data_IF_796530004809
#
_entry.id   IF_796530004809
#
_cell.length_a   1.000
_cell.length_b   1.000
_cell.length_c   1.000
_cell.angle_alpha   90.00
_cell.angle_beta   90.00
_cell.angle_gamma   90.00
#
_symmetry.space_group_name_H-M   'P 1'
#
loop_
_entity.id
_entity.type
_entity.pdbx_description
1 polymer ?
#
# COMPACT_ATOMS: atom_id res chain seq x y z
N UNK A 1 14.98 -21.68 -82.43
CA UNK A 1 14.54 -23.15 -81.47
C UNK A 1 13.65 -22.88 -80.20
N UNK A 2 12.37 -23.60 -80.72
CA UNK A 2 11.61 -23.79 -79.20
C UNK A 2 11.88 -23.51 -78.26
N UNK A 3 10.98 -23.03 -77.22
CA UNK A 3 9.91 -23.75 -76.86
C UNK A 3 8.88 -22.74 -75.82
N UNK A 4 7.29 -22.81 -75.64
CA UNK A 4 6.42 -22.35 -75.07
C UNK A 4 6.72 -22.49 -73.42
N UNK A 5 6.10 -21.50 -72.19
CA UNK A 5 4.97 -21.08 -72.43
C UNK A 5 4.80 -19.80 -70.69
N UNK A 6 3.83 -19.43 -70.62
CA UNK A 6 2.22 -20.39 -69.72
C UNK A 6 1.45 -19.21 -69.37
N UNK A 7 -0.10 -19.04 -69.49
CA UNK A 7 -0.73 -18.04 -68.35
C UNK A 7 -0.62 -18.33 -67.56
N UNK A 8 -0.95 -16.99 -66.54
CA UNK A 8 -2.20 -16.77 -65.36
C UNK A 8 -2.78 -16.06 -65.09
N UNK A 9 -3.88 -15.74 -65.24
CA UNK A 9 -4.75 -14.35 -64.59
C UNK A 9 -4.52 -14.54 -63.11
N UNK A 10 -4.76 -13.42 -62.07
CA UNK A 10 -5.09 -13.22 -60.85
C UNK A 10 -5.23 -11.50 -60.17
N UNK A 11 -6.12 -11.21 -59.91
CA UNK A 11 -6.27 -9.80 -59.14
C UNK A 11 -5.70 -10.30 -57.63
N UNK A 12 -5.09 -9.51 -57.51
CA UNK A 12 -4.53 -9.41 -55.83
C UNK A 12 -4.79 -8.14 -55.07
N UNK A 13 -5.91 -8.31 -54.50
CA UNK A 13 -6.88 -7.42 -53.35
C UNK A 13 -5.83 -6.76 -53.22
N UNK A 14 -5.94 -5.26 -52.39
CA UNK A 14 -4.78 -4.20 -51.73
C UNK A 14 -5.11 -5.21 -50.31
N UNK A 15 -3.80 -5.15 -49.71
CA UNK A 15 -4.01 -5.42 -48.01
C UNK A 15 -3.41 -4.12 -47.43
N UNK A 16 -4.10 -3.73 -46.23
CA UNK A 16 -4.07 -3.07 -45.26
C UNK A 16 -2.68 -2.96 -44.83
N UNK A 17 -2.25 -2.11 -44.22
CA UNK A 17 -0.88 -1.93 -43.29
C UNK A 17 -0.97 -2.25 -42.11
N UNK A 18 0.13 -3.06 -41.13
CA UNK A 18 -0.16 -3.51 -40.28
C UNK A 18 -0.14 -2.64 -39.05
N UNK A 19 -1.38 -2.95 -38.61
CA UNK A 19 -1.16 -1.85 -37.11
C UNK A 19 0.06 -1.42 -36.60
N UNK A 20 -0.62 0.26 -36.24
CA UNK A 20 0.91 0.37 -35.29
C UNK A 20 0.59 -0.35 -33.71
N UNK A 21 1.96 -0.58 -33.34
CA UNK A 21 2.46 -0.79 -31.95
C UNK A 21 1.74 0.36 -30.83
N UNK A 22 1.38 0.09 -29.37
CA UNK A 22 0.96 0.99 -29.00
C UNK A 22 2.22 1.85 -28.41
N UNK A 23 2.24 2.92 -28.53
CA UNK A 23 2.95 4.04 -28.11
C UNK A 23 3.70 4.42 -26.42
N UNK A 24 4.37 4.05 -25.82
CA UNK A 24 5.22 4.16 -24.60
C UNK A 24 4.09 5.35 -24.20
N UNK A 25 3.40 5.38 -22.97
CA UNK A 25 2.71 6.40 -22.42
C UNK A 25 3.60 7.14 -21.73
N UNK A 26 3.57 8.49 -22.19
CA UNK A 26 4.81 9.79 -21.88
C UNK A 26 5.04 9.21 -20.28
N UNK A 27 5.67 9.98 -19.98
CA UNK A 27 6.81 9.89 -18.67
C UNK A 27 5.90 10.53 -17.51
N UNK A 28 4.98 9.56 -16.63
CA UNK A 28 4.55 10.87 -15.79
C UNK A 28 5.56 11.54 -14.79
N UNK A 29 5.36 12.66 -14.66
CA UNK A 29 6.30 13.43 -13.90
C UNK A 29 5.99 12.82 -12.60
N UNK A 30 7.68 12.63 -11.56
CA UNK A 30 7.51 12.32 -10.05
C UNK A 30 6.46 13.02 -9.55
N UNK A 31 5.20 12.53 -8.92
CA UNK A 31 4.70 13.32 -7.91
C UNK A 31 5.01 13.58 -6.80
N UNK A 32 4.71 14.90 -6.42
CA UNK A 32 5.61 15.41 -4.99
C UNK A 32 4.50 14.36 -3.94
N UNK A 33 5.44 13.32 -3.38
CA UNK A 33 5.21 11.99 -2.86
C UNK A 33 4.52 13.31 -0.84
N UNK A 34 4.05 13.47 -0.65
CA UNK A 34 3.65 13.68 0.62
C UNK A 34 3.46 12.11 1.69
N UNK A 35 3.96 11.63 2.33
CA UNK A 35 3.30 10.77 2.99
C UNK A 35 2.28 10.35 3.64
N UNK A 36 1.93 9.54 3.65
CA UNK A 36 -0.28 9.29 4.08
C UNK A 36 -0.11 9.51 5.92
N UNK A 37 1.11 9.08 5.99
CA UNK A 37 1.64 9.41 7.82
C UNK A 37 2.51 10.64 7.89
N UNK A 38 2.39 11.98 7.08
CA UNK A 38 2.71 13.14 7.52
C UNK A 38 1.49 14.36 7.25
N UNK A 39 0.26 14.14 6.66
CA UNK A 39 -0.79 13.85 6.38
C UNK A 39 -1.42 14.36 7.49
N UNK A 40 -1.85 15.89 7.62
CA UNK A 40 -3.26 16.56 8.21
C UNK A 40 -4.73 15.45 8.06
N UNK A 41 -5.99 15.22 9.45
CA UNK A 41 -7.18 15.19 8.49
C UNK A 41 -7.54 15.66 7.43
N UNK A 42 -8.52 15.11 6.53
CA UNK A 42 -8.67 15.48 5.10
C UNK A 42 -9.94 16.58 5.93
N UNK A 43 -9.82 17.58 5.59
CA UNK A 43 -11.39 18.58 5.58
C UNK A 43 -12.20 18.36 4.64
N UNK A 44 -13.13 18.20 4.44
CA UNK A 44 -14.09 17.53 3.74
C UNK A 44 -14.72 18.08 1.93
N UNK A 45 -13.36 18.78 2.03
CA UNK A 45 -12.98 19.21 0.21
C UNK A 45 -11.75 19.09 -0.07
N UNK A 46 -11.49 18.09 0.07
CA UNK A 46 -10.05 17.29 -1.05
C UNK A 46 -10.65 16.91 -2.22
N UNK A 47 -10.50 17.35 -3.39
CA UNK A 47 -11.63 17.46 -4.73
C UNK A 47 -11.25 16.51 -5.14
N UNK A 48 -12.26 15.59 -5.76
CA UNK A 48 -12.23 14.42 -5.67
C UNK A 48 -11.95 13.87 -7.28
N UNK A 49 -10.86 13.01 -6.92
CA UNK A 49 -9.81 13.05 -8.12
C UNK A 49 -11.02 12.20 -9.42
N UNK A 50 -10.52 12.30 -10.59
CA UNK A 50 -11.52 11.82 -11.68
C UNK A 50 -12.31 10.55 -11.61
N UNK A 51 -13.21 10.32 -11.70
CA UNK A 51 -13.98 8.70 -11.10
C UNK A 51 -12.84 8.14 -12.52
N UNK A 52 -12.43 6.48 -11.41
CA UNK A 52 -11.54 5.49 -12.01
C UNK A 52 -12.41 4.59 -13.85
N UNK A 53 -11.61 4.94 -14.18
CA UNK A 53 -12.57 3.80 -15.64
C UNK A 53 -12.46 2.80 -16.66
N UNK A 54 -12.69 2.14 -14.76
CA UNK A 54 -13.52 0.60 -14.21
C UNK A 54 -13.63 0.98 -13.09
N UNK A 55 -14.64 0.21 -12.34
CA UNK A 55 -15.12 -0.19 -11.36
C UNK A 55 -14.07 -1.17 -9.98
N UNK A 56 -13.96 -0.63 -8.75
CA UNK A 56 -13.23 -1.87 -7.92
C UNK A 56 -14.32 -2.84 -8.13
N UNK A 57 -13.93 -4.53 -7.26
CA UNK A 57 -14.03 -5.14 -7.23
C UNK A 57 -15.32 -5.85 -6.11
N UNK A 58 -14.71 -4.77 -4.96
CA UNK A 58 -16.05 -4.61 -3.85
C UNK A 58 -17.22 -4.28 -4.14
N UNK A 59 -17.53 -3.14 -5.27
CA UNK A 59 -18.86 -2.62 -5.37
C UNK A 59 -19.08 -3.46 -5.94
N UNK A 60 -19.76 -4.19 -7.02
CA UNK A 60 -20.36 -5.00 -7.27
C UNK A 60 -20.66 -6.12 -6.04
N UNK A 61 -20.34 -6.64 -5.51
CA UNK A 61 -20.57 -7.43 -3.87
C UNK A 61 -22.12 -6.96 -3.63
N UNK A 62 -22.60 -8.38 -3.32
CA UNK A 62 -23.74 -8.21 -2.01
C UNK A 62 -23.21 -8.28 -0.65
N UNK A 63 -23.73 -7.59 0.31
CA UNK A 63 -23.21 -7.99 1.65
C UNK A 63 -23.70 -9.25 1.98
N UNK A 64 -23.95 -10.49 1.09
CA UNK A 64 -23.60 -11.95 1.78
C UNK A 64 -22.56 -12.10 0.63
N UNK A 65 -22.23 -11.30 -0.46
CA UNK A 65 -21.40 -12.18 -1.27
C UNK A 65 -19.76 -11.87 -0.79
N UNK A 66 -19.93 -10.50 -0.01
CA UNK A 66 -18.76 -10.10 1.06
C UNK A 66 -18.25 -10.68 2.02
N UNK A 67 -19.02 -11.28 2.53
CA UNK A 67 -19.33 -12.03 4.07
C UNK A 67 -18.86 -13.26 3.31
N UNK A 68 -19.70 -13.58 2.38
CA UNK A 68 -18.96 -15.16 1.96
C UNK A 68 -17.02 -15.20 1.23
N UNK A 69 -17.26 -14.12 0.63
CA UNK A 69 -15.60 -13.58 0.60
C UNK A 69 -14.51 -13.62 1.97
N UNK A 70 -14.92 -12.68 2.38
CA UNK A 70 -14.33 -12.76 3.81
C UNK A 70 -13.79 -13.93 4.79
N UNK A 71 -15.49 -15.01 4.76
CA UNK A 71 -15.09 -15.72 5.80
C UNK A 71 -14.21 -16.82 5.48
N UNK A 72 -12.77 -17.31 6.52
CA UNK A 72 -12.02 -17.78 6.49
C UNK A 72 -12.80 -19.20 6.15
N UNK A 73 -12.05 -19.61 4.83
CA UNK A 73 -11.40 -21.51 4.60
C UNK A 73 -10.53 -21.64 5.61
N UNK A 74 -10.33 -22.04 6.62
CA UNK A 74 -9.66 -22.16 7.36
C UNK A 74 -8.58 -23.09 7.11
N UNK A 75 -8.26 -23.56 5.85
CA UNK A 75 -6.98 -23.92 5.00
C UNK A 75 -6.50 -22.91 4.07
N UNK A 76 -6.78 -22.05 3.56
CA UNK A 76 -5.70 -20.96 2.70
C UNK A 76 -5.25 -20.62 3.62
N UNK A 77 -3.56 -20.26 2.60
CA UNK A 77 -2.47 -19.48 3.25
C UNK A 77 -2.82 -17.89 3.68
N UNK A 78 -2.50 -17.24 4.50
CA UNK A 78 -2.64 -15.79 4.54
C UNK A 78 -2.21 -15.14 3.61
N UNK A 79 -1.35 -15.25 2.80
CA UNK A 79 -0.34 -14.60 1.69
C UNK A 79 -1.38 -14.80 0.61
N UNK A 80 -2.58 -15.94 0.39
CA UNK A 80 -3.39 -16.26 -0.78
C UNK A 80 -4.34 -15.10 -0.82
N UNK A 81 -5.03 -15.19 0.85
CA UNK A 81 -5.77 -14.05 1.06
C UNK A 81 -5.69 -12.58 1.18
N UNK A 82 -4.57 -12.27 1.31
CA UNK A 82 -4.22 -11.27 1.55
C UNK A 82 -3.77 -10.63 -0.37
N UNK A 83 -3.53 -11.71 -0.87
CA UNK A 83 -3.91 -11.49 -2.47
C UNK A 83 -5.20 -11.16 -3.26
N UNK A 84 -6.05 -12.28 -2.59
CA UNK A 84 -7.27 -11.86 -2.89
C UNK A 84 -8.05 -10.60 -2.66
N UNK A 85 -7.32 -10.00 -1.62
CA UNK A 85 -8.55 -9.02 -0.73
C UNK A 85 -7.96 -8.12 -1.47
N UNK A 86 -6.73 -7.86 -1.72
CA UNK A 86 -6.19 -6.61 -2.32
C UNK A 86 -6.37 -6.69 -4.21
N UNK A 87 -7.09 -7.49 -4.41
CA UNK A 87 -7.42 -7.56 -5.84
C UNK A 87 -8.65 -7.00 -6.25
N UNK A 88 -9.28 -7.12 -5.23
CA UNK A 88 -10.70 -6.42 -5.05
C UNK A 88 -10.44 -5.02 -4.84
N UNK A 89 -9.34 -4.66 -4.36
CA UNK A 89 -9.05 -2.79 -4.47
C UNK A 89 -8.27 -2.58 -5.64
N UNK A 90 -8.08 -3.37 -6.91
CA UNK A 90 -7.45 -3.26 -8.41
C UNK A 90 -9.02 -1.72 -8.66
N UNK A 91 -8.21 -0.26 -9.17
CA UNK A 91 -8.91 0.35 -8.95
C UNK A 91 -9.62 1.36 -8.25
N UNK A 92 -9.46 0.97 -7.05
CA UNK A 92 -10.16 1.78 -5.99
C UNK A 92 -9.21 3.10 -5.99
N UNK A 93 -10.07 4.32 -5.76
CA UNK A 93 -9.22 6.03 -5.79
C UNK A 93 -8.22 5.97 -4.91
N UNK A 94 -7.51 6.68 -5.13
CA UNK A 94 -6.75 7.09 -4.70
C UNK A 94 -7.63 8.39 -3.78
N UNK A 95 -7.70 8.69 -2.53
CA UNK A 95 -8.01 9.27 -1.61
C UNK A 95 -7.05 9.50 -0.61
N UNK A 96 -6.56 10.82 -0.27
CA UNK A 96 -5.09 10.83 0.81
C UNK A 96 -6.19 11.32 2.42
N UNK A 97 -5.90 10.07 3.03
CA UNK A 97 -6.56 10.22 4.89
C UNK A 97 -7.73 9.79 4.24
N UNK A 98 -7.99 8.75 3.80
CA UNK A 98 -10.05 8.82 4.12
C UNK A 98 -10.52 7.84 4.55
N UNK A 99 -9.62 7.41 6.06
CA UNK A 99 -10.14 7.02 6.95
C UNK A 99 -9.80 7.85 8.16
N UNK A 100 -10.80 8.33 9.24
CA UNK A 100 -10.59 8.51 10.17
C UNK A 100 -11.01 7.87 11.49
N UNK A 101 -11.56 8.32 12.60
CA UNK A 101 -11.56 7.66 13.72
C UNK A 101 -13.27 8.06 13.94
N UNK A 102 -14.14 8.32 12.53
CA UNK A 102 -15.50 8.73 12.65
C UNK A 102 -16.13 10.03 13.16
N UNK A 103 -15.42 10.59 13.79
CA UNK A 103 -15.91 11.45 15.04
C UNK A 103 -14.14 12.06 15.77
N UNK A 104 -14.45 13.32 16.41
CA UNK A 104 -13.60 14.19 16.91
C UNK A 104 -12.59 15.03 15.84
N UNK A 105 -11.37 15.16 16.39
CA UNK A 105 -10.26 14.88 15.19
C UNK A 105 -10.56 15.09 13.80
N UNK A 106 -10.52 13.82 13.68
CA UNK A 106 -10.81 12.92 12.10
C UNK A 106 -12.22 12.36 11.87
N UNK A 107 -12.75 12.92 11.58
CA UNK A 107 -13.99 12.43 11.38
C UNK A 107 -14.32 11.58 10.30
N UNK A 108 -13.64 11.44 9.76
CA UNK A 108 -13.40 10.34 8.09
C UNK A 108 -13.48 9.18 9.05
N UNK A 109 -14.32 8.16 7.94
CA UNK A 109 -14.85 6.57 8.21
C UNK A 109 -13.93 6.11 9.41
N UNK A 110 -14.54 5.03 9.69
CA UNK A 110 -13.42 4.37 10.69
C UNK A 110 -13.21 3.05 9.48
N UNK A 111 -14.21 2.49 8.11
CA UNK A 111 -13.40 1.74 7.85
C UNK A 111 -14.38 2.09 6.47
N UNK A 112 -13.79 1.91 5.02
CA UNK A 112 -14.40 1.93 3.37
C UNK A 112 -13.92 0.96 2.54
N UNK A 113 -14.43 0.68 1.71
CA UNK A 113 -13.85 0.21 -0.12
C UNK A 113 -13.98 1.20 -0.99
N UNK A 114 -14.33 2.05 -0.90
CA UNK A 114 -14.23 2.70 -2.05
C UNK A 114 -13.63 4.08 -2.68
N UNK A 115 -12.28 3.86 -1.25
CA UNK A 115 -11.57 5.16 -1.72
C UNK A 115 -10.32 4.54 -0.31
N UNK A 116 -9.32 4.93 -0.83
CA UNK A 116 -8.07 4.48 -0.20
C UNK A 116 -6.38 5.12 -0.78
N UNK A 117 -5.55 5.54 0.53
CA UNK A 117 -4.25 5.89 0.36
C UNK A 117 -3.23 4.41 0.29
N UNK A 118 -2.28 4.82 0.41
CA UNK A 118 -0.81 3.95 0.96
C UNK A 118 -0.98 3.26 1.54
N UNK A 119 -1.46 3.47 2.48
CA UNK A 119 -1.30 2.98 4.36
C UNK A 119 -2.86 2.09 4.54
N UNK A 120 -3.65 3.57 3.74
CA UNK A 120 -5.24 2.64 4.46
C UNK A 120 -5.49 1.15 3.20
N UNK A 121 -5.24 1.15 2.31
CA UNK A 121 -5.02 0.08 1.50
C UNK A 121 -4.46 -1.12 1.39
N UNK A 122 -2.96 -0.91 2.63
CA UNK A 122 -2.52 -2.20 3.23
C UNK A 122 -3.01 -2.60 4.91
N UNK A 123 -3.62 -1.89 5.67
CA UNK A 123 -4.36 -1.84 6.41
C UNK A 123 -5.69 -2.76 6.44
N UNK A 124 -6.78 -2.42 5.20
CA UNK A 124 -8.01 -3.09 4.99
C UNK A 124 -7.58 -4.15 4.75
N UNK A 125 -6.77 -4.11 3.32
CA UNK A 125 -6.56 -6.00 3.09
C UNK A 125 -5.55 -6.47 4.21
N UNK A 126 -4.99 -5.99 5.16
CA UNK A 126 -4.51 -6.80 6.09
C UNK A 126 -5.72 -7.31 7.54
N UNK A 127 -6.60 -6.50 7.55
CA UNK A 127 -7.86 -6.71 8.42
C UNK A 127 -9.14 -8.12 7.38
N UNK A 128 -8.68 -7.55 6.31
CA UNK A 128 -10.00 -8.50 5.78
C UNK A 128 -9.43 -10.21 5.54
N UNK A 129 -7.60 -10.10 5.40
CA UNK A 129 -6.98 -11.41 4.70
C UNK A 129 -6.88 -12.06 6.58
N UNK A 130 -6.94 -11.40 7.28
CA UNK A 130 -6.70 -11.91 8.85
C UNK A 130 -8.13 -12.33 9.70
N UNK A 131 -8.82 -11.81 9.17
CA UNK A 131 -10.34 -12.11 9.60
C UNK A 131 -10.94 -13.35 9.24
N UNK A 132 -12.13 -14.31 10.62
CA UNK A 132 -12.44 -15.49 10.28
C UNK A 132 -13.79 -15.36 9.58
N UNK A 133 -14.12 -13.78 9.29
CA UNK A 133 -15.62 -13.45 9.17
C UNK A 133 -15.67 -11.65 8.85
N UNK A 134 -16.52 -11.27 8.47
CA UNK A 134 -16.98 -9.89 7.92
C UNK A 134 -17.11 -9.48 9.79
N UNK A 135 -17.70 -9.86 10.89
CA UNK A 135 -17.88 -9.43 11.74
C UNK A 135 -16.56 -8.97 12.83
N UNK A 136 -15.45 -9.68 12.03
CA UNK A 136 -13.79 -9.53 12.87
C UNK A 136 -12.83 -8.13 12.08
N UNK A 137 -13.42 -7.91 11.12
CA UNK A 137 -12.42 -6.82 10.29
C UNK A 137 -12.62 -5.68 11.19
N UNK A 138 -13.37 -5.13 11.80
CA UNK A 138 -13.33 -4.11 12.52
C UNK A 138 -12.29 -3.80 13.50
N UNK A 139 -12.52 -4.65 14.09
CA UNK A 139 -11.69 -5.08 15.55
C UNK A 139 -9.89 -5.27 14.90
N UNK A 140 -10.05 -6.07 14.04
CA UNK A 140 -8.83 -6.10 13.33
C UNK A 140 -8.18 -4.86 13.06
N UNK A 141 -9.02 -4.16 11.87
CA UNK A 141 -8.64 -2.85 11.34
C UNK A 141 -7.67 -1.70 12.54
N UNK A 142 -8.60 -2.05 13.96
CA UNK A 142 -8.53 -0.77 15.19
C UNK A 142 -7.27 -1.59 15.32
N UNK A 143 -6.73 -2.81 15.92
CA UNK A 143 -5.44 -3.76 15.98
C UNK A 143 -4.56 -3.25 15.39
N UNK A 144 -4.75 -2.87 13.83
CA UNK A 144 -3.40 -2.60 12.88
C UNK A 144 -3.33 -0.75 13.17
N UNK A 145 -4.52 0.30 12.91
CA UNK A 145 -4.33 1.30 12.77
C UNK A 145 -4.00 2.03 13.97
N UNK A 146 -4.24 1.54 15.26
CA UNK A 146 -3.49 2.19 16.41
C UNK A 146 -2.78 1.81 17.90
N UNK A 147 -1.93 2.76 18.73
CA UNK A 147 -1.42 1.56 19.51
C UNK A 147 -2.15 0.74 20.36
N UNK A 148 -3.08 1.44 21.04
CA UNK A 148 -4.03 0.49 22.47
C UNK A 148 -5.49 0.86 22.17
N UNK A 149 -5.86 2.27 22.28
CA UNK A 149 -6.59 2.72 21.82
C UNK A 149 -7.08 3.63 20.73
N UNK A 150 -8.74 3.65 20.02
CA UNK A 150 -8.97 4.02 18.68
C UNK A 150 -9.38 5.33 18.81
N UNK A 151 -8.54 6.72 19.33
CA UNK A 151 -8.17 7.92 19.09
C UNK A 151 -7.13 8.26 18.34
N UNK A 152 -7.41 9.82 17.86
CA UNK A 152 -6.14 10.18 17.25
C UNK A 152 -5.11 9.97 17.58
N UNK A 153 -4.98 10.34 18.89
CA UNK A 153 -3.43 10.35 19.39
C UNK A 153 -2.56 9.06 19.66
N UNK A 154 -3.37 7.67 19.86
CA UNK A 154 -2.87 6.47 19.88
C UNK A 154 -2.48 6.33 18.35
N UNK A 155 -3.61 6.72 16.92
CA UNK A 155 -3.12 6.27 16.12
C UNK A 155 -1.39 5.91 15.73
N UNK A 156 -1.27 5.00 14.76
CA UNK A 156 0.07 4.88 14.26
C UNK A 156 0.66 5.92 13.19
N UNK A 157 0.58 7.10 13.83
CA UNK A 157 1.03 8.00 12.44
C UNK A 157 2.21 7.81 11.64
N UNK A 158 3.42 7.82 12.85
CA UNK A 158 4.84 7.11 12.02
C UNK A 158 5.24 6.10 12.01
N UNK A 159 5.44 5.75 10.75
CA UNK A 159 5.38 4.20 9.99
C UNK A 159 6.93 3.54 10.75
N UNK A 160 8.18 4.05 11.06
CA UNK A 160 9.13 3.24 11.40
C UNK A 160 9.20 3.53 13.08
N UNK A 161 8.12 4.65 13.61
CA UNK A 161 8.81 4.82 15.38
C UNK A 161 7.28 4.33 15.93
N UNK A 162 5.94 4.09 15.22
CA UNK A 162 4.80 3.75 15.84
C UNK A 162 4.05 2.21 15.14
N UNK A 163 3.98 2.14 13.60
CA UNK A 163 2.77 1.26 12.79
C UNK A 163 4.16 0.22 12.75
N UNK A 164 5.02 0.11 12.27
CA UNK A 164 5.75 -1.18 12.10
C UNK A 164 6.32 -2.13 13.47
N UNK A 165 6.78 -1.00 14.04
CA UNK A 165 6.98 -1.46 15.90
C UNK A 165 5.61 -1.70 16.70
N UNK A 166 4.59 -1.29 16.72
CA UNK A 166 3.33 -1.93 17.21
C UNK A 166 2.63 -3.13 16.72
N UNK A 167 3.28 -3.17 15.39
CA UNK A 167 1.94 -4.30 14.75
C UNK A 167 3.11 -5.70 14.83
N UNK A 168 4.57 -4.97 14.94
CA UNK A 168 5.47 -6.35 15.05
C UNK A 168 5.26 -7.01 16.52
N UNK A 169 5.13 -6.08 17.69
CA UNK A 169 5.10 -5.98 18.85
C UNK A 169 3.73 -7.06 19.15
N UNK A 170 2.78 -6.92 18.04
CA UNK A 170 1.22 -7.58 18.56
C UNK A 170 1.47 -8.33 17.75
N UNK A 171 2.91 -8.85 17.23
CA UNK A 171 2.48 -10.32 16.27
C UNK A 171 2.24 -10.22 14.95
N UNK A 172 1.38 -9.07 14.15
CA UNK A 172 0.82 -9.05 13.14
C UNK A 172 2.12 -8.73 12.19
N UNK A 173 2.76 -8.94 12.35
CA UNK A 173 3.63 -8.71 11.73
C UNK A 173 5.32 -9.22 11.81
N UNK A 174 6.32 -9.21 10.30
CA UNK A 174 7.71 -9.48 10.77
C UNK A 174 8.80 -8.69 9.82
N UNK A 175 9.70 -8.28 10.24
CA UNK A 175 10.38 -8.07 8.87
C UNK A 175 11.23 -8.99 9.03
N UNK A 176 11.65 -9.09 7.26
CA UNK A 176 11.81 -10.52 6.48
C UNK A 176 12.89 -9.64 5.61
N UNK A 177 13.42 -8.24 5.38
CA UNK A 177 13.96 -7.77 4.73
C UNK A 177 15.54 -8.44 4.70
N UNK A 178 16.04 -8.86 5.93
CA UNK A 178 17.38 -9.25 5.53
C UNK A 178 17.48 -10.92 4.91
N UNK A 179 15.99 -11.75 5.14
CA UNK A 179 15.83 -12.92 4.96
C UNK A 179 15.91 -12.69 3.68
N UNK A 180 15.18 -11.84 2.82
CA UNK A 180 15.65 -12.07 1.24
C UNK A 180 16.79 -10.99 0.73
N UNK A 181 17.02 -9.98 1.25
CA UNK A 181 17.87 -9.70 0.79
C UNK A 181 20.04 -9.46 1.14
N UNK A 182 19.63 -10.96 2.13
CA UNK A 182 21.40 -11.43 2.92
C UNK A 182 22.48 -10.46 2.74
N UNK A 183 23.65 -9.84 2.36
CA UNK A 183 24.53 -9.49 2.29
C UNK A 183 24.19 -7.78 1.97
N UNK A 184 23.74 -7.90 1.11
CA UNK A 184 22.75 -6.69 0.18
C UNK A 184 21.98 -5.95 1.57
N UNK A 185 21.74 -6.75 3.08
CA UNK A 185 20.58 -5.58 3.96
C UNK A 185 21.38 -5.23 4.58
N UNK A 186 21.27 -3.62 4.89
CA UNK A 186 22.18 -2.87 5.53
C UNK A 186 20.93 -2.17 6.80
N UNK A 187 21.77 -1.96 7.66
CA UNK A 187 20.96 -1.34 8.89
C UNK A 187 20.51 -0.04 8.54
N UNK A 188 19.73 0.69 9.20
CA UNK A 188 19.92 2.39 9.21
C UNK A 188 18.37 2.63 10.15
N UNK A 189 18.48 4.12 10.27
CA UNK A 189 17.90 4.63 11.57
C UNK A 189 16.60 5.84 10.98
N UNK A 190 15.67 5.82 11.75
CA UNK A 190 15.29 7.56 11.52
C UNK A 190 15.52 8.43 13.14
N UNK A 191 16.21 9.39 13.36
CA UNK A 191 16.08 10.17 14.69
C UNK A 191 15.15 10.87 14.62
N UNK A 192 14.27 11.10 15.59
CA UNK A 192 13.09 12.19 16.01
C UNK A 192 13.44 12.82 17.41
N UNK A 193 13.39 14.21 17.09
CA UNK A 193 14.20 14.93 18.39
C UNK A 193 12.82 16.40 18.32
N UNK A 194 13.00 17.11 19.16
CA UNK A 194 12.19 18.19 19.41
C UNK A 194 12.33 19.48 18.38
N UNK A 195 13.40 19.27 17.55
CA UNK A 195 13.83 20.25 16.01
C UNK A 195 12.26 19.22 15.24
N UNK A 196 12.75 17.65 15.18
CA UNK A 196 12.18 17.28 14.22
C UNK A 196 10.57 17.53 14.20
N UNK A 197 10.09 17.73 15.75
CA UNK A 197 8.55 18.35 15.44
C UNK A 197 8.36 19.90 15.39
N UNK A 198 9.03 20.63 14.98
CA UNK A 198 9.12 22.48 14.86
C UNK A 198 9.21 22.52 13.31
N UNK A 199 8.99 21.46 12.45
CA UNK A 199 8.43 21.27 10.74
C UNK A 199 6.84 21.66 11.04
N UNK A 200 6.82 22.27 9.43
CA UNK A 200 5.15 22.36 9.01
C UNK A 200 4.73 21.28 9.07
N UNK A 201 5.37 19.61 8.23
CA UNK A 201 5.10 18.74 8.27
C UNK A 201 4.61 17.56 9.38
N UNK A 202 5.40 18.00 10.67
CA UNK A 202 5.47 17.28 12.12
C UNK A 202 4.07 18.00 12.49
N UNK A 203 3.82 19.44 12.38
CA UNK A 203 2.98 20.32 13.32
C UNK A 203 1.26 19.95 12.36
N UNK A 204 1.53 19.34 11.44
CA UNK A 204 0.35 19.00 10.65
C UNK A 204 -0.22 17.32 11.19
N UNK A 205 0.10 16.70 11.82
CA UNK A 205 -0.12 15.56 12.90
C UNK A 205 -0.53 16.31 14.03
N UNK A 206 -1.18 17.08 14.43
CA UNK A 206 -1.14 18.44 15.61
C UNK A 206 -1.52 16.67 16.49
N UNK A 207 -0.73 16.47 16.84
CA UNK A 207 -0.24 15.79 17.82
C UNK A 207 0.29 16.43 19.31
N UNK A 208 0.14 16.21 20.50
CA UNK A 208 0.08 17.12 21.68
C UNK A 208 1.80 16.84 22.10
N UNK A 209 2.30 17.60 22.93
CA UNK A 209 3.98 17.29 22.68
C UNK A 209 4.12 16.28 23.51
N UNK A 210 3.67 15.54 24.51
CA UNK A 210 4.22 14.16 25.27
C UNK A 210 3.57 12.87 24.55
N UNK A 211 2.81 13.08 23.18
CA UNK A 211 2.46 12.21 22.07
C UNK A 211 3.14 11.98 21.09
N UNK A 212 4.66 13.05 20.86
CA UNK A 212 5.41 13.19 19.61
C UNK A 212 6.49 12.20 19.92
N UNK A 213 6.60 10.95 18.99
CA UNK A 213 8.12 10.36 19.12
C UNK A 213 9.02 10.70 19.11
N UNK A 214 9.98 10.85 20.17
CA UNK A 214 11.46 11.30 20.41
C UNK A 214 12.44 10.21 20.77
N UNK A 215 13.15 9.85 20.02
CA UNK A 215 14.19 8.30 19.84
C UNK A 215 14.81 8.29 18.26
N UNK A 216 15.34 7.05 18.68
CA UNK A 216 16.11 6.30 17.72
C UNK A 216 15.48 5.55 17.03
N UNK A 217 15.05 5.30 15.63
CA UNK A 217 13.98 3.86 15.36
C UNK A 217 15.18 3.43 14.30
N UNK A 218 15.04 1.82 14.74
CA UNK A 218 16.56 1.15 13.76
C UNK A 218 15.57 0.52 12.33
N UNK A 219 15.41 0.33 11.24
CA UNK A 219 15.00 0.13 10.26
C UNK A 219 15.89 -1.37 9.19
N UNK A 220 16.08 -2.61 9.14
CA UNK A 220 16.79 -3.03 7.71
C UNK A 220 16.38 -2.58 6.36
N UNK A 221 17.36 -2.68 5.67
CA UNK A 221 16.40 -1.93 4.04
C UNK A 221 17.62 -2.38 3.33
N UNK A 222 17.40 -2.89 2.31
CA UNK A 222 17.35 -3.15 0.82
C UNK A 222 17.83 -1.76 0.17
N UNK A 223 19.42 -1.57 -0.32
CA UNK A 223 19.60 0.19 -0.86
C UNK A 223 18.84 -0.20 -2.54
N UNK A 224 18.18 1.00 -3.08
CA UNK A 224 17.44 1.17 -3.90
C UNK A 224 18.02 0.59 -5.66
N UNK A 225 19.28 0.63 -5.69
CA UNK A 225 19.82 0.06 -6.48
C UNK A 225 19.85 -1.89 -6.30
N UNK A 226 19.95 -2.55 -5.59
CA UNK A 226 19.79 -3.94 -4.91
C UNK A 226 18.51 -4.59 -5.28
N UNK A 227 17.47 -3.78 -5.32
CA UNK A 227 16.03 -4.01 -4.59
C UNK A 227 15.74 -5.12 -6.08
N UNK A 228 16.41 -5.04 -7.45
CA UNK A 228 15.97 -5.81 -8.77
C UNK A 228 16.68 -7.15 -8.17
N UNK A 229 17.78 -7.18 -7.69
CA UNK A 229 18.60 -8.55 -7.53
C UNK A 229 18.26 -9.50 -6.66
N UNK A 230 17.08 -9.18 -5.85
CA UNK A 230 16.15 -9.81 -5.25
C UNK A 230 14.88 -10.17 -5.06
N UNK A 231 14.07 -8.85 -5.92
CA UNK A 231 12.82 -8.67 -6.53
C UNK A 231 11.87 -10.23 -6.66
N UNK A 232 12.52 -11.10 -7.28
CA UNK A 232 11.90 -11.94 -7.87
C UNK A 232 12.35 -13.29 -7.36
N UNK A 233 12.15 -13.19 -5.79
CA UNK A 233 12.61 -14.15 -4.81
C UNK A 233 11.63 -13.87 -3.70
N UNK A 234 11.43 -12.59 -3.79
CA UNK A 234 9.88 -11.84 -2.68
C UNK A 234 8.88 -12.69 -3.36
N UNK A 235 8.31 -13.53 -1.64
CA UNK A 235 6.55 -13.63 -2.00
C UNK A 235 5.81 -13.07 -2.40
N UNK A 236 4.63 -13.43 -3.22
CA UNK A 236 3.90 -12.50 -3.48
C UNK A 236 2.99 -12.16 -1.70
N UNK A 237 2.32 -11.07 -2.00
CA UNK A 237 1.65 -10.95 -0.37
C UNK A 237 2.92 -10.15 0.87
N UNK A 238 4.33 -10.03 0.48
CA UNK A 238 4.98 -9.28 0.93
C UNK A 238 4.49 -8.08 0.84
N UNK A 239 4.65 -7.05 2.41
CA UNK A 239 4.33 -5.80 2.44
C UNK A 239 6.44 -5.20 1.69
N UNK A 240 6.45 -4.48 0.94
CA UNK A 240 7.19 -3.44 0.44
C UNK A 240 6.85 -1.72 1.02
N UNK A 241 7.74 -1.62 1.42
CA UNK A 241 7.62 0.03 2.36
C UNK A 241 9.01 0.64 1.53
N UNK A 242 8.49 2.03 1.28
CA UNK A 242 9.77 2.70 0.43
C UNK A 242 10.11 3.70 1.36
N UNK A 243 11.70 3.62 1.49
CA UNK A 243 12.46 4.46 2.47
C UNK A 243 13.23 5.80 1.81
N UNK A 244 13.06 6.75 2.32
CA UNK A 244 13.78 7.71 2.00
C UNK A 244 14.92 8.08 2.62
N UNK A 245 16.36 9.08 2.41
CA UNK A 245 16.94 9.72 3.19
C UNK A 245 16.26 10.25 4.35
N UNK A 246 17.33 9.93 5.55
CA UNK A 246 16.85 10.60 6.65
C UNK A 246 17.08 12.23 6.93
N UNK A 247 16.23 12.94 6.78
CA UNK A 247 16.10 14.34 6.96
C UNK A 247 15.82 14.66 8.64
N UNK A 248 16.46 15.89 9.12
CA UNK A 248 16.27 15.96 10.50
C UNK A 248 14.40 16.60 10.64
N UNK A 249 14.40 17.12 9.99
CA UNK A 249 12.85 18.00 9.85
C UNK A 249 11.75 16.86 9.09
N UNK A 250 11.98 15.75 8.45
CA UNK A 250 10.75 15.00 8.49
C UNK A 250 10.52 14.07 8.81
N UNK A 251 9.39 13.71 9.48
CA UNK A 251 9.27 12.98 11.21
C UNK A 251 9.29 11.31 10.45
N UNK A 252 9.04 11.28 9.14
CA UNK A 252 9.58 10.05 8.65
C UNK A 252 10.26 10.00 7.54
N UNK A 253 10.95 8.62 7.40
CA UNK A 253 11.51 8.59 5.93
C UNK A 253 10.68 7.28 5.05
N UNK A 254 9.70 6.92 5.76
CA UNK A 254 8.88 5.76 4.94
C UNK A 254 8.08 6.71 4.47
N UNK A 255 7.49 6.70 2.86
CA UNK A 255 6.92 7.97 2.24
C UNK A 255 5.64 7.01 1.15
N UNK A 256 6.09 5.31 0.77
CA UNK A 256 5.23 4.93 0.43
C UNK A 256 4.87 3.29 0.80
N UNK A 257 4.54 2.56 0.43
CA UNK A 257 4.31 0.82 0.75
C UNK A 257 2.90 0.55 -0.37
N UNK A 258 3.09 -1.18 -0.57
CA UNK A 258 2.14 -1.49 -1.68
C UNK A 258 2.38 -3.34 -1.03
N UNK A 259 2.02 -4.45 -1.77
CA UNK A 259 2.02 -5.07 -1.64
C UNK A 259 3.10 -6.22 -2.89
N UNK A 260 4.07 -6.83 -2.60
CA UNK A 260 4.66 -7.91 -3.78
C UNK A 260 3.96 -8.33 -4.40
N UNK A 261 3.63 -8.65 -6.01
CA UNK A 261 2.95 -9.65 -6.43
C UNK A 261 3.35 -10.10 -7.73
N UNK A 262 4.14 -11.33 -7.66
CA UNK A 262 4.37 -11.58 -8.30
C UNK A 262 3.41 -12.89 -10.23
N UNK A 263 4.10 -11.59 -10.83
CA UNK A 263 2.86 -12.51 -12.28
C UNK A 263 4.08 -13.12 -13.06
N UNK A 264 3.51 -14.18 -13.46
CA UNK A 264 4.65 -15.12 -14.59
C UNK A 264 6.41 -14.71 -14.42
N UNK A 265 6.91 -13.98 -15.20
CA UNK A 265 7.92 -14.00 -14.61
C UNK A 265 8.66 -12.33 -14.74
N UNK A 266 7.14 -11.42 -14.43
CA UNK A 266 7.57 -10.20 -13.71
C UNK A 266 7.30 -9.98 -11.90
N UNK A 267 7.99 -9.35 -11.75
CA UNK A 267 7.59 -8.79 -10.21
C UNK A 267 6.55 -7.10 -10.07
N UNK A 268 5.36 -7.06 -9.62
CA UNK A 268 4.80 -5.69 -9.33
C UNK A 268 4.80 -5.41 -8.12
N UNK A 269 4.52 -4.31 -7.88
CA UNK A 269 4.09 -3.69 -6.82
C UNK A 269 2.19 -3.30 -6.56
N UNK A 270 1.30 -4.11 -6.11
CA UNK A 270 0.34 -3.55 -6.01
C UNK A 270 0.28 -2.51 -5.15
N UNK A 271 -0.21 -1.31 -5.27
CA UNK A 271 -0.53 -0.24 -4.09
C UNK A 271 -1.09 0.65 -5.17
N UNK A 272 -2.28 1.74 -4.07
CA UNK A 272 -3.02 2.56 -4.28
C UNK A 272 -1.81 3.85 -4.22
N UNK A 273 -1.86 4.55 -5.53
CA UNK A 273 -0.95 5.77 -6.26
C UNK A 273 -2.09 6.91 -6.74
N UNK A 274 -1.39 7.77 -5.71
CA UNK A 274 -1.71 9.10 -6.29
C UNK A 274 -0.83 9.72 -7.46
N UNK A 275 0.31 9.55 -7.93
CA UNK A 275 0.58 9.68 -9.10
C UNK A 275 0.83 8.93 -10.26
N UNK A 276 -0.15 9.65 -11.22
CA UNK A 276 -0.34 9.38 -12.62
C UNK A 276 -1.17 8.00 -12.97
N UNK A 277 -1.50 7.80 -11.63
CA UNK A 277 -2.68 6.71 -11.73
C UNK A 277 -4.11 7.07 -10.41
N UNK A 278 -3.90 7.87 -9.99
CA UNK A 278 -4.84 7.89 -9.00
C UNK A 278 -5.70 6.94 -8.29
N UNK A 279 -5.06 5.28 -8.39
CA UNK A 279 -5.92 4.75 -7.98
C UNK A 279 -5.27 3.35 -7.52
N UNK A 280 -5.69 1.99 -7.11
CA UNK A 280 -5.09 1.11 -6.78
C UNK A 280 -4.54 0.25 -7.95
N UNK A 281 -3.18 0.07 -8.29
CA UNK A 281 -2.65 -0.35 -9.27
C UNK A 281 -1.64 -1.52 -9.19
N UNK A 282 -1.93 -2.52 -10.28
CA UNK A 282 -0.39 -3.09 -10.53
C UNK A 282 0.62 -2.79 -11.15
N UNK A 283 1.73 -1.84 -10.59
CA UNK A 283 2.53 -1.33 -11.36
C UNK A 283 4.00 -2.04 -11.43
N UNK A 284 4.77 -2.27 -12.13
CA UNK A 284 5.69 -2.84 -12.64
C UNK A 284 6.89 -2.72 -11.88
N UNK A 285 7.56 -3.03 -11.32
CA UNK A 285 8.66 -3.00 -9.74
C UNK A 285 9.74 -2.17 -10.56
N UNK A 286 9.99 -2.18 -11.77
CA UNK A 286 11.50 -2.39 -12.56
C UNK A 286 10.99 -0.79 -12.66
N UNK A 287 9.50 -0.45 -13.40
CA UNK A 287 9.06 1.27 -13.73
C UNK A 287 9.17 1.70 -12.54
N UNK A 288 8.34 1.05 -11.47
CA UNK A 288 8.26 1.83 -10.27
C UNK A 288 9.03 2.73 -9.17
N UNK A 289 10.54 1.20 -9.37
CA UNK A 289 12.09 1.85 -9.12
C UNK A 289 12.47 3.00 -9.98
N UNK A 290 12.68 3.02 -11.08
CA UNK A 290 13.22 3.63 -12.10
C UNK A 290 12.53 5.36 -11.54
N UNK A 291 11.61 5.03 -11.65
CA UNK A 291 10.29 6.39 -11.24
C UNK A 291 11.02 7.02 -10.12
N UNK A 292 11.38 6.38 -9.10
CA UNK A 292 11.17 6.81 -7.25
C UNK A 292 13.28 7.08 -7.92
N UNK A 293 14.02 6.39 -8.37
CA UNK A 293 15.51 6.61 -8.88
C UNK A 293 15.42 8.38 -8.98
N UNK A 294 14.40 8.72 -9.53
CA UNK A 294 14.14 10.43 -10.25
C UNK A 294 14.41 11.51 -9.04
N UNK A 295 13.72 11.08 -7.58
CA UNK A 295 13.74 12.06 -6.74
C UNK A 295 15.02 12.36 -6.11
N UNK A 296 15.25 13.69 -6.72
CA UNK A 296 16.59 14.86 -6.19
C UNK A 296 16.37 15.19 -4.59
N UNK A 297 15.55 15.94 -4.34
CA UNK A 297 15.34 16.61 -3.47
C UNK A 297 14.84 16.03 -2.03
N UNK A 298 14.97 15.10 -2.05
CA UNK A 298 14.30 14.00 -1.12
C UNK A 298 14.52 12.39 -1.44
N UNK A 299 15.96 12.00 -1.63
CA UNK A 299 16.49 10.73 -2.12
C UNK A 299 15.84 9.42 -1.67
N UNK A 300 14.78 8.66 -2.64
CA UNK A 300 14.42 7.21 -2.28
C UNK A 300 15.78 6.77 -1.45
N UNK A 301 15.97 5.91 -1.34
CA UNK A 301 17.46 5.15 -0.85
C UNK A 301 17.17 4.33 -0.68
N UNK A 302 16.20 3.62 -0.67
CA UNK A 302 15.72 1.66 -0.95
C UNK A 302 14.69 1.44 -0.68
N UNK A 303 14.44 0.16 0.01
CA UNK A 303 13.21 -0.69 0.77
C UNK A 303 13.39 -1.26 1.79
N UNK A 304 12.23 -1.74 2.95
CA UNK A 304 11.95 -3.07 3.83
C UNK A 304 11.06 -3.67 3.29
N UNK A 305 11.14 -4.96 4.13
CA UNK A 305 9.75 -6.07 3.42
C UNK A 305 9.83 -6.68 4.52
N UNK A 306 8.39 -6.48 4.26
CA UNK A 306 7.34 -7.05 5.95
C UNK A 306 6.30 -8.28 5.37
N UNK A 307 6.18 -9.31 5.90
CA UNK A 307 5.28 -10.24 6.19
C UNK A 307 4.19 -10.05 7.44
N UNK A 308 2.78 -10.13 6.55
CA UNK A 308 1.91 -10.53 7.39
C UNK A 308 2.21 -11.64 8.07
N UNK A 309 1.31 -11.96 9.71
CA UNK A 309 1.21 -13.49 10.72
C UNK A 309 -0.41 -12.83 10.73
N UNK A 310 -1.20 -13.91 10.79
CA UNK A 310 -2.28 -14.50 11.75
C UNK A 310 -2.20 -14.22 13.01
N UNK A 311 -3.15 -13.38 13.60
CA UNK A 311 -2.90 -12.83 15.35
C UNK A 311 -2.64 -13.96 15.25
N UNK A 312 -1.52 -14.17 17.30
CA UNK A 312 -1.78 -15.57 17.82
C UNK A 312 -3.45 -15.41 18.57
N UNK A 313 -4.04 -16.60 19.25
CA UNK A 313 -5.42 -16.90 19.50
C UNK A 313 -5.50 -16.16 20.22
N UNK A 314 -4.72 -15.54 21.24
CA UNK A 314 -4.88 -14.59 22.63
C UNK A 314 -5.06 -13.48 22.42
N UNK A 315 -4.93 -13.06 20.73
CA UNK A 315 -5.23 -11.60 20.69
C UNK A 315 -6.65 -11.17 20.00
N UNK A 316 -6.80 -12.47 19.60
CA UNK A 316 -8.38 -12.89 18.81
C UNK A 316 -9.28 -13.03 20.43
N UNK A 317 -9.08 -13.62 21.49
CA UNK A 317 -9.90 -13.66 22.66
C UNK A 317 -9.59 -12.37 23.37
N UNK A 318 -8.83 -11.39 22.66
CA UNK A 318 -9.06 -10.10 23.89
C UNK A 318 -10.20 -9.59 23.32
N UNK A 319 -10.99 -9.00 24.15
CA UNK A 319 -12.32 -8.32 24.11
C UNK A 319 -11.59 -6.82 22.60
N UNK A 320 -12.44 -6.26 21.78
CA UNK A 320 -11.98 -5.45 21.34
C UNK A 320 -12.13 -4.11 22.49
N UNK A 321 -11.12 -3.02 22.32
CA UNK A 321 -11.16 -1.91 22.73
C UNK A 321 -13.08 -1.08 23.05
N UNK A 322 -13.48 -1.09 24.16
CA UNK A 322 -14.74 -0.69 24.31
C UNK A 322 -15.10 0.79 23.97
N UNK A 323 -15.51 0.77 22.25
CA UNK A 323 -16.32 1.89 21.20
C UNK A 323 -16.89 0.90 20.49
N UNK A 324 -17.66 2.10 20.08
CA UNK A 324 -18.55 2.21 18.69
C UNK A 324 -18.86 1.17 18.19
N UNK A 325 -20.40 0.57 17.80
CA UNK A 325 -20.68 -0.36 17.19
C UNK A 325 -20.85 0.30 15.65
N UNK A 326 -19.78 0.35 15.18
CA UNK A 326 -20.13 0.11 13.73
C UNK A 326 -20.13 -0.49 12.96
N UNK A 327 -21.16 -0.60 12.00
CA UNK A 327 -21.60 -2.06 11.11
C UNK A 327 -20.84 -1.59 9.75
N UNK A 328 -20.50 -2.59 9.10
CA UNK A 328 -19.37 -2.80 7.79
C UNK A 328 -20.77 -2.12 7.08
N UNK A 329 -20.45 -0.90 6.38
CA UNK A 329 -21.03 -0.35 5.32
C UNK A 329 -21.48 -0.89 4.46
N UNK A 330 -22.73 -0.30 3.97
CA UNK A 330 -23.60 -0.41 2.55
C UNK A 330 -22.82 0.87 2.09
N UNK A 331 -22.59 0.38 0.63
CA UNK A 331 -21.33 1.66 -0.06
C UNK A 331 -21.95 3.00 -0.46
#
# INVERSE_FOLDING_TARGET
>A
MTFAGVCALALLAQVPPPAASPTPAAPVPPARAVPASLSAPAHPLAPSLPAPVRENGWKPLTPEQRAALIADQAQTPLAERLLGMSERFLNTPYVLSPLGEGQGVDPDPTFRLDAVDCLTFVEETLALGMAQGEPEVPALLERIRYASTPSYEDRNHLMEAQWLPNNIKKGLLVDVTRRYAKDDAIAVTKTLTAHTWQSRSSQALQLPRERQPVGTFGLTMIPLDKVLTHARDVASGTILVVLREDLPLKATRITHLGFVVQKKKRTYLRHASRGGYNRVVDEDLETFLARNARYDKWKVTGVSLFEARRPPPTLVAQPAPAAGSAAVGAP
#
